data_IF_312322100438
#
_entry.id   IF_312322100438
#
_cell.length_a   1.000
_cell.length_b   1.000
_cell.length_c   1.000
_cell.angle_alpha   90.00
_cell.angle_beta   90.00
_cell.angle_gamma   90.00
#
_symmetry.space_group_name_H-M   'P 1'
#
loop_
_entity.id
_entity.type
_entity.pdbx_description
1 polymer ?
#
# COMPACT_ATOMS: atom_id res chain seq x y z
N UNK A 1 5.24 11.68 3.93
CA UNK A 1 4.59 10.32 3.57
C UNK A 1 4.54 9.72 5.31
N UNK A 2 3.42 9.26 5.52
CA UNK A 2 3.28 9.06 6.69
C UNK A 2 2.70 7.10 7.11
N UNK A 3 4.20 6.63 6.43
CA UNK A 3 4.19 5.20 6.21
C UNK A 3 5.01 4.82 7.81
N UNK A 4 5.01 4.59 8.75
CA UNK A 4 5.49 4.48 9.62
C UNK A 4 5.93 2.95 9.32
N UNK A 5 6.90 1.89 10.36
CA UNK A 5 7.13 0.24 10.63
C UNK A 5 6.01 -0.45 10.63
N UNK A 6 5.13 -0.31 11.17
CA UNK A 6 3.91 -1.15 11.40
C UNK A 6 2.89 -0.99 9.75
N UNK A 7 2.89 -0.20 9.54
CA UNK A 7 1.92 0.14 8.20
C UNK A 7 3.07 -0.37 6.92
N UNK A 8 4.23 -0.17 6.83
CA UNK A 8 5.43 -0.60 6.03
C UNK A 8 5.46 -2.74 6.08
N UNK A 9 5.26 -3.05 7.63
CA UNK A 9 5.01 -4.40 7.27
C UNK A 9 3.84 -5.29 6.99
N UNK A 10 2.71 -4.02 7.14
CA UNK A 10 1.23 -4.97 6.71
C UNK A 10 1.67 -4.75 4.92
N UNK A 11 1.78 -3.92 4.42
CA UNK A 11 2.24 -3.57 3.07
C UNK A 11 2.84 -5.21 2.31
N UNK A 12 4.02 -5.86 3.34
CA UNK A 12 4.68 -6.61 3.06
C UNK A 12 4.47 -8.17 3.09
N UNK A 13 3.67 -8.07 4.32
CA UNK A 13 2.95 -9.57 4.45
C UNK A 13 1.56 -9.25 3.86
N UNK A 14 0.74 -8.46 3.35
CA UNK A 14 -0.17 -8.52 2.18
C UNK A 14 0.38 -8.91 0.63
N UNK A 15 1.48 -8.44 0.21
CA UNK A 15 2.41 -8.68 -0.74
C UNK A 15 2.28 -10.23 -0.71
N UNK A 16 3.13 -10.77 0.57
CA UNK A 16 3.40 -12.30 0.41
C UNK A 16 2.64 -12.96 0.73
N UNK A 17 1.14 -12.75 1.12
CA UNK A 17 0.24 -13.40 0.88
C UNK A 17 -0.88 -13.67 -0.23
N UNK A 18 -0.85 -12.63 -0.84
CA UNK A 18 -1.98 -12.13 -1.92
C UNK A 18 -1.53 -11.75 -3.48
N UNK A 19 0.45 -12.20 -3.24
CA UNK A 19 1.01 -11.34 -5.05
C UNK A 19 1.06 -10.07 -4.99
N UNK A 20 1.82 -9.62 -5.53
CA UNK A 20 2.09 -8.34 -6.28
C UNK A 20 0.70 -7.19 -6.38
N UNK A 21 0.92 -6.21 -5.61
CA UNK A 21 0.13 -5.05 -5.93
C UNK A 21 0.00 -4.64 -7.75
N UNK A 22 -0.94 -4.51 -7.97
CA UNK A 22 -0.94 -4.13 -9.72
C UNK A 22 -1.35 -2.98 -9.68
N UNK A 23 -2.24 -2.12 -8.99
CA UNK A 23 -2.99 -0.81 -8.81
C UNK A 23 -2.53 0.13 -7.99
N UNK A 24 -2.99 1.52 -7.70
CA UNK A 24 -3.03 2.27 -6.50
C UNK A 24 -4.45 1.56 -5.76
N UNK A 25 -5.40 1.05 -6.40
CA UNK A 25 -6.31 0.60 -5.42
C UNK A 25 -6.31 -0.62 -4.69
N UNK A 26 -5.18 -1.58 -4.99
CA UNK A 26 -4.81 -2.50 -4.61
C UNK A 26 -4.22 -2.73 -2.48
N UNK A 27 -3.98 -1.01 -2.77
CA UNK A 27 -3.52 -0.56 -1.86
C UNK A 27 -4.39 -0.83 -0.49
N UNK A 28 -5.59 -0.48 -0.82
CA UNK A 28 -6.40 -0.52 0.10
C UNK A 28 -6.96 -1.19 0.69
N UNK A 29 -6.63 -2.86 -0.12
CA UNK A 29 -6.58 -4.03 0.98
C UNK A 29 -5.57 -4.29 2.06
N UNK A 30 -4.89 -3.23 2.15
CA UNK A 30 -3.83 -3.05 3.17
C UNK A 30 -4.41 -2.41 4.35
N UNK A 31 -4.46 -3.17 5.34
CA UNK A 31 -5.18 -2.92 6.67
C UNK A 31 -4.40 -1.76 7.14
N UNK A 32 -5.50 0.15 7.22
CA UNK A 32 -4.69 1.30 7.82
C UNK A 32 -4.64 2.14 6.37
N UNK A 33 -4.39 1.46 5.22
CA UNK A 33 -4.56 2.39 4.20
C UNK A 33 -6.20 2.75 3.71
N UNK A 34 -5.95 4.19 3.64
CA UNK A 34 -7.08 4.29 2.87
C UNK A 34 -6.96 5.77 2.16
N UNK A 35 -8.31 6.54 1.47
CA UNK A 35 -8.07 7.56 0.87
C UNK A 35 -7.01 8.42 0.93
N UNK A 36 -6.87 9.20 1.79
CA UNK A 36 -5.78 10.27 2.48
C UNK A 36 -4.71 9.44 2.06
N UNK A 37 -4.25 8.21 2.29
CA UNK A 37 -3.13 7.45 2.35
C UNK A 37 -2.79 7.01 0.89
N UNK A 38 -3.83 6.90 0.43
CA UNK A 38 -3.28 6.42 -1.37
C UNK A 38 -3.35 7.70 -1.92
N UNK A 39 -3.75 8.77 -1.99
CA UNK A 39 -3.44 10.40 -2.70
C UNK A 39 -2.41 10.59 -2.05
N UNK A 40 -1.59 10.01 -0.90
CA UNK A 40 -0.74 10.86 -0.49
C UNK A 40 0.68 10.01 -1.20
N UNK A 41 0.42 8.37 -1.56
CA UNK A 41 0.98 7.64 -2.32
C UNK A 41 1.13 7.11 -3.72
N UNK A 42 0.18 8.18 -4.40
CA UNK A 42 -0.34 8.18 -5.74
C UNK A 42 0.65 8.54 -6.70
N UNK A 43 1.69 9.52 -6.18
CA UNK A 43 3.00 10.33 -6.96
C UNK A 43 4.36 9.92 -6.31
N UNK A 44 4.13 8.70 -5.72
CA UNK A 44 5.26 7.99 -4.91
C UNK A 44 5.46 6.81 -5.32
N UNK A 45 4.47 5.56 -6.18
CA UNK A 45 4.60 4.67 -6.25
C UNK A 45 3.97 4.42 -7.76
N UNK A 46 4.57 3.08 -8.34
CA UNK A 46 4.55 3.00 -10.13
C UNK A 46 4.56 1.82 -9.83
N UNK A 47 3.13 0.74 -11.09
CA UNK A 47 2.89 -0.78 -11.20
C UNK A 47 3.23 -1.02 -12.82
N UNK A 48 4.12 -1.98 -12.71
CA UNK A 48 4.44 -2.36 -14.12
C UNK A 48 3.83 -3.94 -14.74
#
# INVERSE_FOLDING_TARGET
>A
PGIGPAMAQRIIDYREANGPFHSLEDLDNVRGIGPATLENLAPLVSFD
#
